data_IF_497131693412
#
_entry.id   IF_497131693412
#
_cell.length_a   1.000
_cell.length_b   1.000
_cell.length_c   1.000
_cell.angle_alpha   90.00
_cell.angle_beta   90.00
_cell.angle_gamma   90.00
#
_symmetry.space_group_name_H-M   'P 1'
#
loop_
_entity.id
_entity.type
_entity.pdbx_description
1 polymer ?
#
# COMPACT_ATOMS: atom_id res chain seq x y z
N UNK A 1 -38.67 -19.49 46.84
CA UNK A 1 -37.41 -18.84 47.05
C UNK A 1 -36.49 -19.33 46.97
N UNK A 2 -35.62 -20.10 46.66
CA UNK A 2 -34.34 -21.01 46.82
C UNK A 2 -32.98 -20.30 47.36
N UNK A 3 -32.85 -20.47 48.09
CA UNK A 3 -31.29 -19.83 49.26
C UNK A 3 -29.85 -20.63 48.18
N UNK A 4 -28.91 -19.62 47.74
CA UNK A 4 -27.97 -20.33 47.24
C UNK A 4 -26.74 -20.33 48.05
N UNK A 5 -25.56 -20.88 48.80
CA UNK A 5 -24.65 -20.75 49.69
C UNK A 5 -23.25 -20.15 48.83
N UNK A 6 -22.85 -18.86 49.56
CA UNK A 6 -21.67 -18.18 49.24
C UNK A 6 -20.10 -18.93 49.22
N UNK A 7 -19.68 -19.18 48.29
CA UNK A 7 -18.04 -19.78 48.32
C UNK A 7 -17.67 -18.71 48.20
N UNK A 8 -16.79 -18.23 49.42
CA UNK A 8 -15.43 -17.76 49.39
C UNK A 8 -14.52 -18.48 48.63
N UNK A 9 -13.96 -17.71 48.06
CA UNK A 9 -12.64 -18.15 47.02
C UNK A 9 -12.11 -17.04 47.64
N UNK A 10 -10.81 -17.16 48.79
CA UNK A 10 -9.55 -16.16 48.61
C UNK A 10 -8.43 -16.68 48.28
N UNK A 11 -8.14 -15.60 47.32
CA UNK A 11 -6.35 -16.02 46.76
C UNK A 11 -5.88 -14.75 46.62
N UNK A 12 -4.94 -14.80 47.65
CA UNK A 12 -3.86 -14.36 48.39
C UNK A 12 -2.69 -13.85 47.07
N UNK A 13 -2.44 -12.86 47.17
CA UNK A 13 -0.85 -11.79 47.18
C UNK A 13 0.16 -12.48 46.08
N UNK A 14 0.76 -11.03 46.47
CA UNK A 14 2.08 -10.89 45.35
C UNK A 14 2.51 -10.11 43.90
N UNK A 15 2.48 -9.21 43.54
CA UNK A 15 3.79 -8.27 44.37
C UNK A 15 4.38 -7.96 42.84
N UNK A 16 4.79 -6.88 42.45
CA UNK A 16 5.58 -6.29 41.19
C UNK A 16 5.05 -4.69 41.54
N UNK A 17 6.11 -3.88 41.65
CA UNK A 17 7.27 -3.32 40.92
C UNK A 17 6.94 -1.97 40.21
N UNK A 18 6.92 -0.78 41.67
CA UNK A 18 6.91 0.78 40.46
C UNK A 18 8.25 1.01 40.28
N UNK A 19 8.71 1.24 39.09
CA UNK A 19 9.80 1.37 38.43
C UNK A 19 9.56 2.80 38.06
N UNK A 20 9.82 3.73 38.63
CA UNK A 20 9.93 5.65 37.99
C UNK A 20 11.60 5.76 37.14
N UNK A 21 11.29 5.93 35.80
CA UNK A 21 12.46 6.16 34.72
C UNK A 21 12.28 7.93 35.09
N UNK A 22 13.15 8.52 35.07
CA UNK A 22 13.44 10.05 35.37
C UNK A 22 13.98 10.34 34.12
N UNK A 23 13.19 11.16 32.71
CA UNK A 23 13.97 11.69 31.15
C UNK A 23 14.47 12.60 31.88
N UNK A 24 15.45 13.41 31.42
CA UNK A 24 15.78 14.48 30.64
C UNK A 24 16.26 14.40 29.52
N UNK A 25 16.13 15.17 28.16
CA UNK A 25 16.27 14.95 26.90
C UNK A 25 16.11 16.70 27.03
N UNK A 26 17.29 17.72 26.03
CA UNK A 26 17.45 18.66 25.29
C UNK A 26 17.97 18.58 24.62
N UNK A 27 18.20 19.20 23.48
CA UNK A 27 16.93 19.73 22.60
C UNK A 27 17.89 19.86 21.07
N UNK A 28 16.70 19.85 20.41
CA UNK A 28 16.79 20.13 18.71
C UNK A 28 17.34 21.73 18.73
N UNK A 29 18.20 22.08 17.18
CA UNK A 29 17.22 22.94 16.54
C UNK A 29 17.97 22.97 14.96
N UNK A 30 16.74 22.66 13.66
CA UNK A 30 16.02 23.19 13.16
C UNK A 30 17.10 23.72 11.43
N UNK A 31 16.56 23.33 10.48
CA UNK A 31 17.35 23.95 8.92
C UNK A 31 16.28 25.10 8.61
N UNK A 32 16.33 25.58 7.58
CA UNK A 32 16.69 25.75 6.04
C UNK A 32 16.78 27.30 5.64
N UNK A 33 17.30 27.50 4.27
CA UNK A 33 16.83 28.70 3.20
C UNK A 33 17.92 28.16 2.21
N UNK A 34 17.83 28.10 0.96
CA UNK A 34 16.69 29.22 -0.19
C UNK A 34 17.58 29.73 -0.72
N UNK A 35 17.68 29.21 -1.79
CA UNK A 35 17.82 30.19 -3.34
C UNK A 35 16.94 30.81 -4.08
N UNK A 36 17.51 31.93 -4.67
CA UNK A 36 16.62 33.03 -5.64
C UNK A 36 16.52 32.74 -6.56
N UNK A 37 15.48 32.41 -7.91
CA UNK A 37 15.84 32.94 -9.43
C UNK A 37 15.81 33.83 -10.06
N UNK A 38 15.69 34.07 -11.46
CA UNK A 38 15.44 34.65 -12.10
C UNK A 38 15.01 34.25 -13.82
N UNK A 39 14.04 34.17 -14.19
CA UNK A 39 13.25 35.63 -14.92
C UNK A 39 13.88 36.06 -16.59
N UNK A 40 12.81 35.59 -17.51
CA UNK A 40 12.61 36.68 -18.55
C UNK A 40 13.57 36.69 -19.92
N UNK A 41 12.91 37.41 -20.94
CA UNK A 41 12.23 37.02 -21.96
C UNK A 41 12.55 37.95 -22.87
N UNK A 42 11.67 37.34 -24.50
CA UNK A 42 11.62 37.93 -25.49
C UNK A 42 11.20 37.11 -26.69
N UNK A 43 10.17 36.99 -27.68
CA UNK A 43 9.48 37.81 -28.33
C UNK A 43 10.03 38.73 -29.63
N UNK A 44 9.08 38.47 -30.70
CA UNK A 44 9.07 39.09 -32.18
C UNK A 44 9.56 38.25 -33.21
N UNK A 45 8.82 37.93 -34.43
CA UNK A 45 8.07 38.17 -34.73
C UNK A 45 8.36 38.85 -36.35
N UNK A 46 7.66 37.92 -37.24
CA UNK A 46 7.16 38.31 -38.56
C UNK A 46 6.82 37.43 -39.78
N UNK A 47 5.39 37.06 -40.32
CA UNK A 47 5.62 36.67 -41.58
C UNK A 47 5.67 37.82 -42.76
N UNK A 48 5.45 37.39 -44.15
CA UNK A 48 4.87 36.65 -45.09
C UNK A 48 5.16 36.09 -46.26
N UNK A 49 3.75 35.19 -46.61
CA UNK A 49 3.88 34.50 -47.64
C UNK A 49 4.07 35.45 -49.39
N UNK A 50 4.15 34.35 -50.18
CA UNK A 50 3.21 34.17 -51.29
C UNK A 50 2.99 32.84 -52.16
N UNK A 51 2.01 31.96 -52.20
CA UNK A 51 1.34 31.49 -53.29
C UNK A 51 2.43 31.00 -54.60
N UNK A 52 1.47 29.30 -54.55
CA UNK A 52 1.48 28.65 -55.85
C UNK A 52 0.68 27.70 -55.76
N UNK A 53 -0.17 27.28 -56.72
CA UNK A 53 -0.96 26.18 -56.76
C UNK A 53 -0.79 25.89 -58.12
N UNK A 54 -1.21 25.00 -59.09
CA UNK A 54 -2.09 23.29 -58.69
C UNK A 54 -1.42 22.60 -59.07
N UNK A 55 -2.13 21.26 -58.87
CA UNK A 55 -2.40 19.86 -59.79
C UNK A 55 -1.39 18.59 -60.25
N UNK A 56 -1.64 17.70 -59.57
CA UNK A 56 -1.32 16.50 -60.51
C UNK A 56 -1.18 15.35 -59.22
N UNK A 57 -2.49 14.69 -58.55
CA UNK A 57 -2.84 13.00 -57.88
C UNK A 57 -2.12 12.44 -59.21
N UNK A 58 -1.18 11.20 -58.95
CA UNK A 58 -1.85 10.03 -58.42
C UNK A 58 -1.03 8.96 -57.64
N UNK A 59 -1.59 8.60 -56.55
CA UNK A 59 -1.45 7.11 -56.03
C UNK A 59 -0.15 7.24 -55.88
N UNK A 60 0.39 6.27 -54.75
CA UNK A 60 0.98 5.47 -54.34
C UNK A 60 0.91 5.27 -52.93
N UNK A 61 0.41 4.18 -52.64
CA UNK A 61 0.81 3.75 -51.52
C UNK A 61 2.12 3.35 -50.53
N UNK A 62 1.49 4.25 -48.90
CA UNK A 62 2.28 4.64 -47.89
C UNK A 62 1.43 4.43 -46.84
N UNK A 63 1.32 2.68 -46.81
CA UNK A 63 0.89 2.17 -45.86
C UNK A 63 1.85 2.21 -44.98
N UNK A 64 2.18 3.48 -44.10
CA UNK A 64 3.34 3.36 -43.03
C UNK A 64 2.71 2.23 -41.76
N UNK A 65 3.16 1.15 -41.75
CA UNK A 65 2.44 0.21 -40.65
C UNK A 65 2.78 0.74 -39.53
N UNK A 66 1.98 1.23 -38.68
CA UNK A 66 1.96 1.78 -37.26
C UNK A 66 2.68 0.45 -36.55
N UNK A 67 4.19 -0.02 -36.67
CA UNK A 67 4.54 -0.78 -35.85
C UNK A 67 4.39 -0.45 -34.40
N UNK A 68 3.59 0.16 -33.83
CA UNK A 68 2.91 0.09 -32.26
C UNK A 68 2.27 -1.28 -32.11
N UNK A 69 3.30 -2.17 -32.28
CA UNK A 69 2.69 -3.26 -31.13
C UNK A 69 3.67 -2.35 -30.03
N UNK A 70 2.44 -2.05 -29.13
CA UNK A 70 2.47 -2.12 -27.53
C UNK A 70 3.05 -3.48 -27.27
N UNK A 71 3.93 -4.24 -26.88
CA UNK A 71 4.29 -5.39 -26.24
C UNK A 71 3.58 -5.02 -24.76
N UNK A 72 2.45 -5.37 -24.64
CA UNK A 72 1.54 -5.40 -23.28
C UNK A 72 1.78 -6.80 -23.22
N UNK A 73 3.36 -6.58 -21.88
CA UNK A 73 3.87 -7.90 -20.99
C UNK A 73 2.87 -8.81 -20.94
N UNK A 74 2.21 -10.07 -21.84
CA UNK A 74 1.53 -10.96 -20.97
C UNK A 74 1.73 -11.16 -19.59
N UNK A 75 0.82 -10.57 -18.80
CA UNK A 75 0.89 -10.99 -17.28
C UNK A 75 1.54 -12.27 -16.52
N UNK A 76 2.72 -11.95 -15.71
CA UNK A 76 3.10 -13.21 -15.36
C UNK A 76 2.19 -14.07 -14.41
N UNK A 77 1.45 -15.02 -15.06
CA UNK A 77 0.29 -15.93 -14.38
C UNK A 77 0.53 -15.94 -12.82
N UNK A 78 -0.48 -15.56 -12.28
CA UNK A 78 -0.86 -15.36 -10.36
C UNK A 78 -0.77 -16.71 -9.88
N UNK A 79 -0.08 -16.94 -8.73
CA UNK A 79 -0.28 -18.22 -8.01
C UNK A 79 -1.38 -18.48 -7.40
N UNK A 80 -1.86 -19.91 -7.42
CA UNK A 80 -3.44 -20.19 -6.84
C UNK A 80 -3.81 -19.69 -5.87
N UNK A 81 -4.71 -18.68 -5.54
CA UNK A 81 -5.15 -17.90 -3.96
C UNK A 81 -5.03 -17.02 -4.17
N UNK A 82 -4.03 -16.33 -5.32
CA UNK A 82 -3.85 -14.46 -5.17
C UNK A 82 -4.17 -14.22 -6.55
N UNK A 83 -4.07 -12.50 -6.96
CA UNK A 83 -4.45 -12.30 -8.37
C UNK A 83 -3.08 -11.44 -8.13
N UNK A 84 -2.83 -11.33 -9.69
CA UNK A 84 -1.89 -10.39 -10.43
C UNK A 84 -2.24 -8.76 -10.77
N UNK A 85 -1.84 -7.88 -9.64
CA UNK A 85 -2.19 -6.43 -10.08
C UNK A 85 -1.16 -6.10 -11.04
N UNK A 86 -1.47 -5.08 -12.24
CA UNK A 86 -0.71 -4.54 -13.14
C UNK A 86 0.10 -3.15 -12.70
N UNK A 87 1.35 -2.71 -13.06
CA UNK A 87 1.92 -1.31 -12.79
C UNK A 87 1.70 -1.41 -11.44
N UNK A 88 3.27 -1.16 -10.70
CA UNK A 88 3.94 -2.10 -11.13
C UNK A 88 3.35 -3.74 -10.65
N UNK A 89 4.05 -4.79 -11.39
CA UNK A 89 3.61 -6.28 -11.13
C UNK A 89 3.65 -6.44 -9.57
N UNK A 90 2.40 -6.75 -9.36
CA UNK A 90 2.43 -7.50 -7.89
C UNK A 90 1.43 -8.77 -7.68
N UNK A 91 1.69 -9.67 -6.85
CA UNK A 91 0.59 -10.94 -6.59
C UNK A 91 -0.08 -10.11 -5.21
N UNK A 92 -1.02 -10.16 -5.30
CA UNK A 92 -1.78 -9.97 -4.12
C UNK A 92 -3.07 -11.58 -3.43
N UNK A 93 -2.54 -11.74 -2.44
CA UNK A 93 -3.40 -12.92 -1.72
C UNK A 93 -4.83 -12.04 -1.70
N UNK A 94 -5.88 -13.69 -2.70
CA UNK A 94 -7.44 -12.98 -2.99
C UNK A 94 -8.01 -13.18 -1.19
N UNK A 95 -7.50 -13.59 -0.23
CA UNK A 95 -8.58 -14.09 0.77
C UNK A 95 -9.51 -14.96 0.73
N UNK A 96 -9.46 -15.77 -0.39
CA UNK A 96 -10.50 -16.62 -0.40
C UNK A 96 -10.05 -17.68 0.27
N UNK A 97 -11.32 -18.68 0.60
CA UNK A 97 -10.81 -20.33 1.17
C UNK A 97 -9.83 -20.78 -0.15
N UNK A 98 -9.03 -21.69 0.19
CA UNK A 98 -8.95 -21.75 2.20
C UNK A 98 -7.70 -21.27 2.69
N UNK A 99 -7.41 -20.26 2.59
CA UNK A 99 -6.75 -19.14 2.78
C UNK A 99 -6.93 -17.73 3.42
N UNK A 100 -7.95 -17.29 4.01
CA UNK A 100 -8.78 -16.33 4.70
C UNK A 100 -7.69 -15.43 5.42
N UNK A 101 -7.89 -14.05 4.56
CA UNK A 101 -7.07 -13.42 5.64
C UNK A 101 -7.65 -13.08 7.23
N UNK A 102 -6.44 -13.42 7.91
CA UNK A 102 -6.60 -13.18 9.50
C UNK A 102 -6.88 -11.69 9.96
N UNK A 103 -7.00 -11.38 11.06
CA UNK A 103 -6.75 -10.01 12.14
C UNK A 103 -5.68 -10.13 12.98
N UNK A 104 -4.97 -9.60 12.25
CA UNK A 104 -3.63 -9.77 13.72
C UNK A 104 -2.91 -8.70 13.81
N UNK A 105 -1.70 -8.71 15.00
CA UNK A 105 -1.01 -7.66 15.23
C UNK A 105 0.11 -7.27 14.56
N UNK A 106 0.54 -6.28 13.73
CA UNK A 106 1.67 -6.31 12.65
C UNK A 106 2.65 -7.45 12.75
N UNK A 107 3.26 -7.58 13.95
CA UNK A 107 4.25 -8.37 13.97
C UNK A 107 4.39 -9.88 13.46
N UNK A 108 2.69 -10.24 14.07
CA UNK A 108 2.21 -11.67 13.54
C UNK A 108 2.11 -11.46 12.40
N UNK A 109 1.25 -10.73 11.78
CA UNK A 109 1.06 -10.83 10.60
C UNK A 109 2.08 -10.77 9.25
N UNK A 110 3.19 -9.67 9.94
CA UNK A 110 4.46 -9.88 9.00
C UNK A 110 5.12 -11.32 9.02
N UNK A 111 5.36 -11.90 10.19
CA UNK A 111 5.74 -13.43 10.39
C UNK A 111 4.39 -14.30 9.58
N UNK A 112 3.32 -14.23 9.45
CA UNK A 112 2.38 -15.13 8.96
C UNK A 112 2.51 -14.73 7.10
N UNK A 113 2.77 -13.80 6.72
CA UNK A 113 2.73 -13.52 5.58
C UNK A 113 4.51 -14.11 5.36
N UNK A 114 5.29 -13.93 5.92
CA UNK A 114 6.95 -14.75 5.59
C UNK A 114 6.80 -16.29 5.49
N UNK A 115 5.77 -16.40 6.26
CA UNK A 115 5.42 -18.23 6.59
C UNK A 115 4.14 -18.71 5.55
N UNK A 116 3.73 -18.07 4.80
CA UNK A 116 2.36 -18.10 3.73
C UNK A 116 3.21 -18.79 2.51
N UNK A 117 3.08 -19.87 2.18
CA UNK A 117 2.80 -20.81 0.91
C UNK A 117 1.54 -20.55 0.17
N UNK A 118 1.96 -19.77 -1.03
CA UNK A 118 0.55 -19.83 -1.81
C UNK A 118 0.88 -20.26 -3.64
N UNK A 119 0.42 -21.30 -3.89
CA UNK A 119 0.59 -21.55 -5.59
C UNK A 119 2.03 -22.16 -5.47
N UNK A 120 2.50 -22.77 -4.64
CA UNK A 120 4.11 -23.27 -4.17
C UNK A 120 5.12 -21.92 -4.04
N UNK A 121 4.67 -20.69 -4.19
CA UNK A 121 5.43 -19.44 -3.63
C UNK A 121 5.46 -19.33 -1.93
N UNK A 122 6.76 -18.80 -1.80
CA UNK A 122 7.31 -18.46 -0.29
C UNK A 122 7.57 -17.15 -0.48
N UNK A 123 7.79 -16.53 0.38
CA UNK A 123 8.44 -14.93 0.81
C UNK A 123 7.46 -13.91 0.39
N UNK A 124 6.13 -13.96 1.05
CA UNK A 124 5.11 -12.89 1.20
C UNK A 124 5.23 -12.24 2.01
N UNK A 125 5.45 -10.57 2.17
CA UNK A 125 5.54 -9.56 2.72
C UNK A 125 3.60 -9.03 2.91
N UNK A 126 3.64 -8.18 3.97
CA UNK A 126 3.04 -6.98 4.05
C UNK A 126 2.89 -6.10 2.91
N UNK A 127 1.86 -5.61 2.11
CA UNK A 127 2.26 -4.43 1.70
C UNK A 127 2.26 -3.21 1.77
N UNK A 128 3.00 -2.56 1.19
CA UNK A 128 3.25 -1.14 1.60
C UNK A 128 2.33 0.05 1.12
N UNK A 129 2.41 1.04 2.17
CA UNK A 129 1.23 2.17 1.90
C UNK A 129 1.31 2.62 0.65
N UNK A 130 1.58 2.46 -0.36
CA UNK A 130 1.08 2.70 -1.76
C UNK A 130 0.30 1.95 -2.00
N UNK A 131 1.03 0.73 -1.96
CA UNK A 131 0.54 -0.81 -2.19
C UNK A 131 -1.46 -1.17 -2.25
N UNK A 132 -1.73 -0.72 -1.11
CA UNK A 132 -3.07 -0.71 -0.50
C UNK A 132 -3.95 -0.29 -1.24
N UNK A 133 -3.89 0.74 -1.64
CA UNK A 133 -4.91 1.98 -2.62
C UNK A 133 -5.38 1.23 -3.81
N UNK A 134 -3.95 -0.12 -4.42
CA UNK A 134 -4.38 -0.73 -5.59
C UNK A 134 -5.78 -1.94 -5.65
N UNK A 135 -5.65 -1.81 -4.29
CA UNK A 135 -6.81 -3.26 -4.45
C UNK A 135 -8.26 -2.81 -4.45
N UNK A 136 -8.58 -1.61 -4.75
CA UNK A 136 -9.99 -0.45 -4.87
C UNK A 136 -10.04 -1.13 -5.89
N UNK A 137 -11.96 -1.55 -6.20
CA UNK A 137 -12.76 -2.40 -6.85
C UNK A 137 -11.94 -3.32 -8.03
N UNK A 138 -11.16 -4.05 -7.75
CA UNK A 138 -10.15 -5.15 -8.56
C UNK A 138 -10.99 -5.99 -7.93
N UNK A 139 -11.84 -6.62 -9.18
CA UNK A 139 -12.37 -7.73 -9.07
C UNK A 139 -11.35 -9.54 -8.91
N UNK A 140 -12.37 -9.93 -8.15
CA UNK A 140 -11.48 -11.27 -7.23
C UNK A 140 -10.37 -11.00 -5.89
N UNK A 141 -10.27 -9.84 -5.82
CA UNK A 141 -9.98 -9.32 -4.41
C UNK A 141 -11.11 -9.59 -2.76
N UNK A 142 -11.54 -10.69 -2.78
CA UNK A 142 -12.63 -10.63 -1.73
C UNK A 142 -11.83 -9.90 -0.41
N UNK A 143 -12.71 -9.40 0.46
CA UNK A 143 -12.55 -8.91 1.93
C UNK A 143 -11.29 -7.60 1.48
N UNK A 144 -11.73 -6.84 0.73
CA UNK A 144 -10.95 -5.69 0.79
C UNK A 144 -11.58 -3.83 1.84
N UNK A 145 -12.82 -4.97 2.34
CA UNK A 145 -13.57 -3.53 3.12
C UNK A 145 -12.67 -3.70 4.35
N UNK A 146 -12.04 -2.15 4.80
CA UNK A 146 -11.58 -1.85 6.29
C UNK A 146 -10.00 -1.87 6.10
N UNK A 147 -9.48 -1.71 7.59
CA UNK A 147 -8.40 -1.04 7.47
C UNK A 147 -7.42 -2.48 7.39
N UNK A 148 -6.28 -2.21 6.47
CA UNK A 148 -5.26 -3.65 6.87
C UNK A 148 -3.53 -2.86 7.09
N UNK A 149 -2.83 -3.82 7.50
CA UNK A 149 -1.82 -3.55 8.12
C UNK A 149 -0.63 -2.98 6.95
N UNK A 150 0.35 -2.35 7.05
CA UNK A 150 1.02 -2.21 6.32
C UNK A 150 2.36 -2.71 6.71
N UNK A 151 4.01 -2.58 5.60
CA UNK A 151 5.38 -2.75 5.99
C UNK A 151 5.64 -1.36 6.38
N UNK A 152 4.83 -0.25 6.21
CA UNK A 152 5.48 1.15 5.82
C UNK A 152 5.38 1.77 7.14
N UNK A 153 6.65 2.17 7.43
CA UNK A 153 7.27 2.85 9.11
C UNK A 153 6.77 3.83 8.93
N UNK A 154 5.84 4.66 9.89
CA UNK A 154 5.80 6.44 9.70
C UNK A 154 7.29 6.95 10.62
N UNK A 155 7.49 8.04 9.50
CA UNK A 155 8.98 8.57 9.52
C UNK A 155 9.14 9.67 10.68
N UNK A 156 8.16 9.97 10.87
CA UNK A 156 8.59 10.91 12.83
C UNK A 156 8.42 10.24 13.77
N UNK A 157 8.10 8.42 13.60
CA UNK A 157 7.95 7.63 14.62
C UNK A 157 7.91 6.13 14.45
N UNK A 158 8.83 5.47 14.33
CA UNK A 158 9.57 4.67 13.35
C UNK A 158 8.42 3.17 14.66
N UNK A 159 8.44 4.00 15.61
CA UNK A 159 7.37 2.64 16.79
C UNK A 159 6.09 2.21 16.18
N UNK A 160 6.18 3.48 15.26
CA UNK A 160 4.12 3.47 14.50
C UNK A 160 4.66 2.97 12.98
N UNK A 161 2.83 2.51 12.59
CA UNK A 161 2.84 1.55 10.83
C UNK A 161 1.58 2.39 10.73
N UNK A 162 2.05 2.27 9.36
CA UNK A 162 0.94 2.89 8.61
C UNK A 162 -0.29 2.02 8.28
N UNK A 163 -1.24 2.31 8.65
CA UNK A 163 -2.56 1.48 8.08
C UNK A 163 -3.92 2.23 7.35
N UNK A 164 -4.00 1.16 6.20
CA UNK A 164 -4.56 1.64 5.09
C UNK A 164 -5.93 0.97 5.49
N UNK A 165 -7.16 1.38 4.50
CA UNK A 165 -7.84 1.36 4.09
C UNK A 165 -8.27 1.53 2.40
N UNK A 166 -8.42 0.38 1.83
CA UNK A 166 -8.09 0.62 0.61
C UNK A 166 -9.47 1.47 0.04
N UNK A 167 -10.25 1.38 0.15
CA UNK A 167 -11.95 1.59 0.10
C UNK A 167 -11.60 3.44 0.50
N UNK A 168 -12.48 3.81 -0.19
CA UNK A 168 -12.82 5.18 -0.04
C UNK A 168 -13.69 5.74 0.85
N UNK A 169 -13.39 5.33 2.17
CA UNK A 169 -13.89 5.73 3.78
C UNK A 169 -14.09 7.19 3.94
N UNK A 170 -15.23 7.82 3.77
CA UNK A 170 -15.32 9.37 4.49
C UNK A 170 -13.64 9.90 5.29
N UNK A 171 -12.78 10.79 4.55
CA UNK A 171 -11.80 10.87 5.47
C UNK A 171 -10.91 10.82 5.95
N UNK A 172 -10.71 9.41 6.39
CA UNK A 172 -9.90 8.39 7.22
C UNK A 172 -9.85 7.26 6.79
N UNK A 173 -8.73 7.72 5.16
CA UNK A 173 -8.36 6.60 4.59
C UNK A 173 -7.15 6.06 5.42
N UNK A 174 -6.33 6.84 5.66
CA UNK A 174 -5.01 6.25 6.40
C UNK A 174 -5.00 6.44 7.88
N UNK A 175 -3.82 5.95 8.53
CA UNK A 175 -3.48 6.31 9.26
C UNK A 175 -2.54 5.51 9.96
N UNK A 176 -1.50 6.55 11.29
CA UNK A 176 -0.70 5.72 11.94
C UNK A 176 -1.32 4.87 13.44
N UNK A 177 -0.46 4.06 13.99
CA UNK A 177 -0.64 3.70 14.98
C UNK A 177 0.67 2.55 15.88
N UNK A 178 0.71 2.26 17.08
CA UNK A 178 1.64 1.59 17.69
C UNK A 178 1.29 0.14 16.33
N UNK A 179 2.46 -0.74 16.62
CA UNK A 179 2.42 -2.38 15.99
C UNK A 179 1.84 -3.39 16.92
N UNK A 180 1.35 -3.14 17.93
CA UNK A 180 1.43 -4.01 19.22
C UNK A 180 -0.36 -3.04 19.86
N UNK A 181 -0.51 -2.07 19.14
CA UNK A 181 -2.01 -1.08 19.78
C UNK A 181 -3.30 -2.89 19.43
N UNK A 182 -3.65 -2.57 18.34
CA UNK A 182 -4.74 -3.52 18.05
C UNK A 182 -4.14 -4.59 16.99
N UNK A 183 -5.35 -5.54 16.82
CA UNK A 183 -5.14 -6.00 14.97
C UNK A 183 -5.59 -5.64 14.36
N UNK A 184 -5.77 -6.33 13.41
CA UNK A 184 -5.80 -5.21 11.67
C UNK A 184 -5.83 -6.41 10.39
N UNK A 185 -6.45 -5.85 9.45
CA UNK A 185 -6.67 -7.57 8.40
C UNK A 185 -5.47 -7.89 7.99
N UNK A 186 -4.57 -8.92 7.42
CA UNK A 186 -3.36 -9.05 6.99
C UNK A 186 -3.75 -9.52 5.68
N UNK A 187 -3.50 -8.84 5.03
CA UNK A 187 -3.12 -9.27 3.34
C UNK A 187 -1.60 -9.46 2.76
N UNK A 188 -1.37 -10.44 2.29
CA UNK A 188 0.25 -10.66 1.67
C UNK A 188 0.02 -10.35 0.56
N UNK A 189 1.18 -9.58 0.00
CA UNK A 189 1.71 -9.25 -1.29
C UNK A 189 2.92 -9.90 -1.84
N UNK A 190 2.78 -10.20 -3.03
CA UNK A 190 4.53 -10.91 -3.50
C UNK A 190 5.42 -9.93 -4.45
N UNK A 191 6.61 -9.49 -5.14
CA UNK A 191 6.73 -9.09 -6.14
C UNK A 191 6.72 -10.50 -6.97
N UNK A 192 6.54 -10.58 -8.61
CA UNK A 192 6.98 -11.65 -9.30
C UNK A 192 8.31 -12.03 -9.28
#
# INVERSE_FOLDING_TARGET
MPRFPLARRRIAARGAAVIALVLLSTGCDTKPDTDPGAKDAAKDAAKPDPKGDPDADPKADDKEATFAINPTAEPPRAPEGSLTLRDPWLYVQTCAEPHPCPELLQPAGDAHCRELKLGGHVNWRLPSKEEVPRFKGVEGLEATEGYHWTRTAWDEDMGQVWVVNPEDATNQREFTTPRDRKPFRIRCVKEP
#
